data_IF_905000442833
#
_entry.id   IF_905000442833
#
_cell.length_a   1.000
_cell.length_b   1.000
_cell.length_c   1.000
_cell.angle_alpha   90.00
_cell.angle_beta   90.00
_cell.angle_gamma   90.00
#
_symmetry.space_group_name_H-M   'P 1'
#
loop_
_entity.id
_entity.type
_entity.pdbx_description
1 polymer ?
#
# COMPACT_ATOMS: atom_id res chain seq x y z
N UNK A 1 18.57 35.51 -50.83
CA UNK A 1 17.28 34.56 -50.63
C UNK A 1 17.74 33.99 -49.39
N UNK A 2 17.91 34.44 -48.17
CA UNK A 2 18.85 34.16 -47.04
C UNK A 2 18.02 32.95 -45.74
N UNK A 3 19.03 32.66 -44.84
CA UNK A 3 19.05 31.83 -43.60
C UNK A 3 18.06 30.33 -44.03
N UNK A 4 18.79 29.37 -44.02
CA UNK A 4 19.07 28.70 -42.37
C UNK A 4 18.15 28.29 -41.57
N UNK A 5 17.50 27.36 -41.00
CA UNK A 5 18.88 26.83 -39.90
C UNK A 5 18.27 25.83 -39.90
N UNK A 6 19.42 24.63 -39.58
CA UNK A 6 19.14 23.22 -39.22
C UNK A 6 18.61 22.97 -37.32
N UNK A 7 17.87 22.50 -37.92
CA UNK A 7 17.37 21.83 -36.62
C UNK A 7 17.03 20.83 -36.67
N UNK A 8 18.18 19.65 -36.21
CA UNK A 8 18.32 18.79 -35.87
C UNK A 8 17.71 18.63 -34.61
N UNK A 9 16.13 18.60 -35.11
CA UNK A 9 15.37 18.09 -33.47
C UNK A 9 16.48 17.45 -32.42
N UNK A 10 16.24 18.00 -31.38
CA UNK A 10 17.29 17.58 -30.26
C UNK A 10 16.87 16.09 -30.11
N UNK A 11 17.38 15.49 -29.92
CA UNK A 11 17.67 14.61 -28.75
C UNK A 11 17.93 15.02 -27.90
N UNK A 12 16.76 15.52 -27.16
CA UNK A 12 16.34 16.29 -25.83
C UNK A 12 16.44 14.98 -25.26
N UNK A 13 17.12 14.22 -25.04
CA UNK A 13 17.84 12.86 -23.78
C UNK A 13 16.68 13.61 -22.49
N UNK A 14 15.45 12.99 -22.77
CA UNK A 14 14.67 13.67 -21.86
C UNK A 14 15.59 12.51 -20.20
N UNK A 15 16.25 13.61 -19.71
CA UNK A 15 16.50 13.37 -17.94
C UNK A 15 15.63 12.33 -17.35
N UNK A 16 15.21 11.43 -18.07
CA UNK A 16 14.08 11.15 -17.48
C UNK A 16 13.85 10.48 -16.19
N UNK A 17 14.05 11.06 -15.21
CA UNK A 17 14.24 10.85 -13.65
C UNK A 17 12.18 10.32 -13.66
N UNK A 18 12.20 8.60 -14.19
CA UNK A 18 11.36 7.98 -13.84
C UNK A 18 11.35 7.62 -12.16
N UNK A 19 10.79 8.69 -11.43
CA UNK A 19 10.03 8.27 -10.46
C UNK A 19 9.53 6.86 -9.61
N UNK A 20 9.49 6.82 -8.72
CA UNK A 20 8.72 5.35 -7.83
C UNK A 20 7.30 6.15 -8.11
N UNK A 21 6.73 6.73 -8.40
CA UNK A 21 5.48 7.17 -9.11
C UNK A 21 5.21 7.29 -10.29
N UNK A 22 5.65 6.94 -11.09
CA UNK A 22 5.84 6.28 -12.49
C UNK A 22 5.75 4.84 -12.32
N UNK A 23 5.81 4.08 -11.83
CA UNK A 23 5.66 2.60 -11.51
C UNK A 23 3.61 2.31 -12.01
N UNK A 24 3.35 1.43 -12.37
CA UNK A 24 1.88 0.55 -12.05
C UNK A 24 1.40 0.34 -11.03
N UNK A 25 0.55 0.53 -10.97
CA UNK A 25 0.09 -0.26 -9.40
C UNK A 25 0.49 -1.52 -9.10
N UNK A 26 0.24 -2.47 -9.97
CA UNK A 26 0.55 -4.38 -10.38
C UNK A 26 1.96 -4.46 -10.22
N UNK A 27 2.81 -3.60 -10.37
CA UNK A 27 4.29 -3.61 -10.55
C UNK A 27 4.29 -3.09 -8.87
N UNK A 28 3.57 -2.57 -8.38
CA UNK A 28 3.97 -1.44 -6.75
C UNK A 28 3.46 -2.75 -5.86
N UNK A 29 2.42 -3.62 -5.99
CA UNK A 29 1.40 -4.20 -5.52
C UNK A 29 1.87 -5.41 -4.97
N UNK A 30 3.15 -6.16 -6.32
CA UNK A 30 4.26 -7.52 -6.34
C UNK A 30 5.11 -6.71 -5.25
N UNK A 31 5.79 -5.86 -5.26
CA UNK A 31 6.77 -5.19 -4.36
C UNK A 31 6.37 -5.11 -2.71
N UNK A 32 5.15 -4.72 -2.67
CA UNK A 32 4.31 -4.71 -1.26
C UNK A 32 3.55 -5.87 -0.75
N UNK A 33 4.00 -7.05 -1.56
CA UNK A 33 3.06 -8.20 -1.01
C UNK A 33 5.04 -9.26 -0.37
N UNK A 34 6.22 -8.73 -0.69
CA UNK A 34 7.08 -9.32 -0.42
C UNK A 34 7.33 -9.07 0.66
N UNK A 35 7.02 -7.71 1.35
CA UNK A 35 7.86 -6.98 2.67
C UNK A 35 6.31 -6.92 3.54
N UNK A 36 7.21 -6.99 4.87
CA UNK A 36 6.46 -6.59 5.91
C UNK A 36 5.45 -5.80 6.43
N UNK A 37 4.35 -5.65 7.02
CA UNK A 37 3.72 -4.40 7.13
C UNK A 37 4.10 -3.36 7.49
N UNK A 38 4.86 -3.42 8.41
CA UNK A 38 5.49 -2.13 8.96
C UNK A 38 6.51 -1.41 8.05
N UNK A 39 6.97 -1.99 7.17
CA UNK A 39 7.56 -1.89 6.02
C UNK A 39 6.90 -0.97 4.64
N UNK A 40 6.16 -1.59 4.48
CA UNK A 40 4.69 -1.23 3.93
C UNK A 40 4.24 -0.21 3.96
N UNK A 41 3.67 0.23 5.37
CA UNK A 41 3.34 1.61 5.77
C UNK A 41 4.57 2.78 5.43
N UNK A 42 5.94 2.65 5.94
CA UNK A 42 7.06 3.11 5.33
C UNK A 42 7.22 3.59 3.79
N UNK A 43 6.74 2.60 3.15
CA UNK A 43 6.62 3.17 1.66
C UNK A 43 5.43 3.71 0.87
N UNK A 44 4.35 3.68 1.92
CA UNK A 44 3.06 4.04 1.68
C UNK A 44 3.06 5.74 1.98
N UNK A 45 4.14 6.25 2.70
CA UNK A 45 4.62 7.45 3.08
C UNK A 45 5.24 8.70 2.26
N UNK A 46 6.09 7.11 1.04
CA UNK A 46 7.16 8.02 0.34
C UNK A 46 6.56 8.43 -1.09
N UNK A 47 5.50 7.56 -1.78
CA UNK A 47 4.61 8.31 -2.62
C UNK A 47 3.42 7.65 -2.84
N UNK A 48 2.56 8.29 -4.36
CA UNK A 48 1.69 8.36 -4.29
C UNK A 48 0.95 6.99 -4.94
N UNK A 49 2.18 6.30 -5.75
CA UNK A 49 1.40 4.78 -5.93
C UNK A 49 1.92 3.93 -5.27
N UNK A 50 2.21 4.06 -3.95
CA UNK A 50 2.49 3.43 -2.84
C UNK A 50 1.93 3.41 -2.06
N UNK A 51 1.13 4.68 -1.94
CA UNK A 51 0.25 4.53 -1.23
C UNK A 51 -1.17 3.99 -1.62
N UNK A 52 -1.49 3.88 -2.42
CA UNK A 52 -2.67 3.33 -3.49
C UNK A 52 -2.56 1.72 -3.10
N UNK A 53 -1.18 1.59 -3.81
CA UNK A 53 -1.50 -0.19 -3.56
C UNK A 53 -1.29 -0.11 -2.20
N UNK A 54 -0.79 0.34 -1.12
CA UNK A 54 -1.10 -0.14 0.07
C UNK A 54 -2.80 0.15 1.21
N UNK A 55 -3.07 0.65 0.19
CA UNK A 55 -4.50 0.70 0.86
C UNK A 55 -5.45 -0.48 -0.54
N UNK A 56 -4.81 -1.25 -0.89
CA UNK A 56 -5.36 -2.08 -2.06
C UNK A 56 -5.82 -3.81 -0.80
N UNK A 57 -6.79 -4.22 -0.41
CA UNK A 57 -7.18 -5.37 0.13
C UNK A 57 -6.15 -6.84 -0.69
N UNK A 58 -5.74 -6.95 -1.96
CA UNK A 58 -4.73 -7.64 -2.76
C UNK A 58 -3.61 -8.06 -1.58
N UNK A 59 -2.63 -6.61 -1.27
CA UNK A 59 -1.81 -6.62 -0.34
C UNK A 59 -1.85 -7.23 1.03
N UNK A 60 -3.18 -7.04 1.85
CA UNK A 60 -3.67 -7.35 2.89
C UNK A 60 -3.98 -8.95 3.28
N UNK A 61 -4.43 -9.12 2.04
CA UNK A 61 -5.19 -11.00 2.21
C UNK A 61 -3.84 -11.56 2.22
N UNK A 62 -2.83 -11.05 1.89
CA UNK A 62 -1.31 -11.53 2.13
C UNK A 62 -0.69 -12.09 3.43
N UNK A 63 -0.62 -11.02 3.58
CA UNK A 63 -0.57 -10.81 4.98
C UNK A 63 -1.28 -11.05 6.22
N UNK A 64 -2.73 -11.81 5.62
CA UNK A 64 -3.67 -11.85 7.19
C UNK A 64 -3.21 -13.57 7.40
N UNK A 65 -3.78 -13.89 8.35
CA UNK A 65 -3.91 -15.56 8.58
C UNK A 65 -5.04 -16.30 7.85
N UNK A 66 -4.91 -17.33 7.84
CA UNK A 66 -6.06 -17.79 7.21
C UNK A 66 -7.13 -18.33 7.65
N UNK A 67 -7.35 -18.43 9.06
CA UNK A 67 -7.77 -18.14 10.26
C UNK A 67 -8.77 -16.46 10.46
N UNK A 68 -8.01 -15.74 10.11
CA UNK A 68 -8.46 -14.29 9.85
C UNK A 68 -9.80 -14.06 10.65
N UNK A 69 -11.03 -14.49 9.86
CA UNK A 69 -12.22 -14.76 10.01
C UNK A 69 -12.92 -15.06 11.13
N UNK A 70 -12.29 -16.16 12.16
CA UNK A 70 -12.21 -16.27 13.41
C UNK A 70 -12.10 -15.25 14.15
N UNK A 71 -10.70 -14.71 13.86
CA UNK A 71 -9.50 -14.08 15.02
C UNK A 71 -10.74 -12.68 15.12
N UNK A 72 -11.32 -12.35 13.99
CA UNK A 72 -11.87 -10.95 13.78
C UNK A 72 -13.59 -11.31 14.82
N UNK A 73 -14.26 -12.82 14.29
CA UNK A 73 -15.56 -12.74 15.61
C UNK A 73 -14.81 -12.84 16.55
N UNK A 74 -13.96 -13.34 16.86
CA UNK A 74 -13.43 -13.12 18.34
C UNK A 74 -12.92 -12.17 18.87
N UNK A 75 -12.56 -11.11 17.79
CA UNK A 75 -11.62 -9.90 18.03
C UNK A 75 -13.32 -8.60 18.24
N UNK A 76 -14.46 -8.82 17.81
CA UNK A 76 -15.63 -7.92 17.46
C UNK A 76 -16.84 -8.48 18.36
N UNK A 77 -16.39 -9.56 19.31
CA UNK A 77 -17.73 -9.90 19.99
C UNK A 77 -19.30 -10.35 18.97
N UNK A 78 -20.32 -10.46 19.90
CA UNK A 78 -21.52 -11.44 19.07
C UNK A 78 -22.16 -10.43 17.78
N UNK A 79 -21.63 -8.63 18.27
CA UNK A 79 -22.20 -7.86 17.34
C UNK A 79 -21.21 -7.72 15.97
N UNK A 80 -21.52 -9.12 15.26
CA UNK A 80 -20.97 -9.46 13.96
C UNK A 80 -20.90 -8.69 13.09
N UNK A 81 -22.38 -7.50 12.76
CA UNK A 81 -22.38 -6.56 11.91
C UNK A 81 -21.77 -5.99 11.26
N UNK A 82 -20.34 -5.53 11.84
CA UNK A 82 -19.78 -4.34 11.22
C UNK A 82 -18.39 -5.21 10.69
N UNK A 83 -18.06 -6.36 10.91
CA UNK A 83 -16.91 -7.03 10.44
C UNK A 83 -16.73 -7.26 9.09
N UNK A 84 -17.80 -7.49 8.43
CA UNK A 84 -18.52 -7.84 6.91
C UNK A 84 -18.33 -6.59 6.29
N UNK A 85 -18.17 -5.44 6.21
CA UNK A 85 -17.97 -3.67 6.14
C UNK A 85 -16.20 -3.44 6.25
N UNK A 86 -16.15 -4.44 7.12
CA UNK A 86 -14.21 -3.80 7.33
C UNK A 86 -13.34 -4.75 5.76
N UNK A 87 -12.83 -3.10 5.33
CA UNK A 87 -11.34 -4.17 4.35
C UNK A 87 -10.33 -4.89 4.80
N UNK A 88 -10.06 -5.58 4.41
CA UNK A 88 -8.60 -6.60 4.59
C UNK A 88 -7.38 -5.35 5.30
N UNK A 89 -7.22 -4.94 5.28
CA UNK A 89 -6.42 -3.70 5.69
C UNK A 89 -6.79 -3.22 7.09
N UNK A 90 -8.33 -3.01 6.92
CA UNK A 90 -9.23 -2.31 8.62
C UNK A 90 -8.87 -3.51 9.60
N UNK A 91 -8.97 -5.10 9.10
CA UNK A 91 -9.34 -6.22 9.87
C UNK A 91 -7.68 -6.35 10.14
N UNK A 92 -6.79 -6.22 9.32
CA UNK A 92 -5.79 -6.27 9.93
C UNK A 92 -5.00 -5.31 10.80
N UNK A 93 -5.45 -4.14 10.65
CA UNK A 93 -5.55 -3.28 12.02
C UNK A 93 -5.85 -3.15 13.53
N UNK A 94 -7.27 -3.83 13.10
CA UNK A 94 -7.73 -4.28 14.40
C UNK A 94 -7.08 -5.39 15.10
N UNK A 95 -6.94 -6.28 13.92
CA UNK A 95 -6.37 -7.97 14.52
C UNK A 95 -5.04 -7.47 15.47
N UNK A 96 -4.23 -6.26 15.22
CA UNK A 96 -2.76 -6.48 15.75
C UNK A 96 -3.22 -5.34 17.08
N UNK A 97 -4.06 -4.35 17.20
CA UNK A 97 -4.71 -3.25 17.99
C UNK A 97 -4.71 -4.44 19.31
N UNK A 98 -5.34 -5.40 19.50
CA UNK A 98 -5.72 -6.56 20.27
C UNK A 98 -4.85 -7.69 20.63
N UNK A 99 -3.96 -8.24 19.99
CA UNK A 99 -2.76 -9.00 19.79
C UNK A 99 -1.13 -8.05 20.35
N UNK A 100 -0.67 -7.12 20.95
CA UNK A 100 0.27 -6.53 20.81
C UNK A 100 1.46 -7.31 20.77
N UNK A 101 1.29 -8.86 21.16
CA UNK A 101 2.19 -9.68 21.33
C UNK A 101 3.56 -9.55 20.45
N UNK A 102 3.22 -8.41 18.77
CA UNK A 102 4.39 -8.39 18.24
C UNK A 102 4.48 -6.69 18.59
N UNK A 103 5.34 -6.02 19.30
CA UNK A 103 4.99 -4.81 19.99
C UNK A 103 5.43 -3.83 18.94
N UNK A 104 4.52 -2.30 18.57
CA UNK A 104 5.21 -0.98 18.50
C UNK A 104 5.05 -0.56 16.65
N UNK A 105 4.05 -1.62 16.36
CA UNK A 105 3.54 -1.07 14.94
C UNK A 105 1.94 -1.09 14.90
N UNK A 106 1.29 0.21 13.72
CA UNK A 106 -0.16 0.17 13.70
C UNK A 106 -1.07 1.27 14.23
N UNK A 107 -0.51 2.02 14.81
CA UNK A 107 -1.24 3.20 15.20
C UNK A 107 -1.03 4.44 13.95
N UNK A 108 -0.83 3.63 12.94
CA UNK A 108 -0.13 4.51 11.66
C UNK A 108 -0.91 3.94 10.78
N UNK A 109 -1.66 2.93 10.87
CA UNK A 109 -3.26 2.47 9.45
C UNK A 109 -3.90 3.45 9.76
N UNK A 110 -4.15 3.75 10.90
CA UNK A 110 -5.56 4.67 11.98
C UNK A 110 -5.65 6.01 11.29
N UNK A 111 -4.50 6.58 10.83
CA UNK A 111 -4.05 8.15 10.78
C UNK A 111 -4.23 8.86 9.12
N UNK A 112 -4.08 7.55 8.18
CA UNK A 112 -4.56 8.33 6.97
C UNK A 112 -5.57 7.43 6.26
N UNK A 113 -6.47 7.32 6.55
CA UNK A 113 -8.05 7.60 6.17
C UNK A 113 -7.96 8.26 4.74
#
# INVERSE_FOLDING_TARGET
MGNGNSSAAGLERASGRTGLGDLPESCVAGILLRLDPPEICRLARLCHTFRAAASSDVVWEAKLPGNYMYLLGKALGEDNSDGQKLSKKQIFALLCRRNPFNGAYMMELLYFG
#
